data_IF_994257015532
#
_entry.id   IF_994257015532
#
_cell.length_a   1.000
_cell.length_b   1.000
_cell.length_c   1.000
_cell.angle_alpha   90.00
_cell.angle_beta   90.00
_cell.angle_gamma   90.00
#
_symmetry.space_group_name_H-M   'P 1'
#
loop_
_entity.id
_entity.type
_entity.pdbx_description
1 polymer ?
#
# COMPACT_ATOMS: atom_id res chain seq x y z
N UNK A 1 -3.12 -14.25 16.02
CA UNK A 1 -3.10 -14.76 14.69
C UNK A 1 -2.47 -13.29 14.11
N UNK A 2 -2.07 -13.55 12.98
CA UNK A 2 -1.12 -12.44 12.23
C UNK A 2 -2.02 -11.65 11.11
N UNK A 3 -1.34 -10.09 11.69
CA UNK A 3 -2.40 -8.64 10.80
C UNK A 3 -1.96 -9.11 9.61
N UNK A 4 -1.34 -9.54 8.57
CA UNK A 4 -1.18 -9.70 7.31
C UNK A 4 -2.45 -10.54 6.56
N UNK A 5 -2.91 -11.46 7.59
CA UNK A 5 -4.05 -12.98 7.22
C UNK A 5 -5.55 -11.86 7.71
N UNK A 6 -5.15 -11.26 8.70
CA UNK A 6 -6.33 -10.60 8.87
C UNK A 6 -6.45 -9.33 8.33
N UNK A 7 -5.84 -8.97 7.57
CA UNK A 7 -5.49 -7.86 6.32
C UNK A 7 -6.55 -8.42 5.36
N UNK A 8 -5.84 -9.24 4.78
CA UNK A 8 -6.71 -9.90 3.54
C UNK A 8 -8.06 -10.85 3.72
N UNK A 9 -8.24 -11.80 4.78
CA UNK A 9 -9.47 -11.88 5.04
C UNK A 9 -10.60 -10.95 5.32
N UNK A 10 -10.19 -9.98 6.22
CA UNK A 10 -11.20 -8.59 5.91
C UNK A 10 -11.45 -8.17 4.49
N UNK A 11 -10.64 -8.31 3.84
CA UNK A 11 -10.22 -7.37 2.30
C UNK A 11 -11.07 -8.59 1.72
N UNK A 12 -11.10 -9.65 1.82
CA UNK A 12 -12.13 -10.16 1.28
C UNK A 12 -13.56 -10.80 1.13
N UNK A 13 -13.67 -10.27 2.82
CA UNK A 13 -15.28 -10.15 3.40
C UNK A 13 -15.55 -8.37 3.07
N UNK A 14 -14.96 -7.51 2.56
CA UNK A 14 -15.54 -6.35 2.21
C UNK A 14 -16.96 -6.18 1.29
N UNK A 15 -16.63 -7.05 0.26
CA UNK A 15 -17.82 -7.16 -0.58
C UNK A 15 -18.67 -7.72 -0.07
N UNK A 16 -19.07 -8.99 1.08
CA UNK A 16 -20.41 -9.53 1.87
C UNK A 16 -20.48 -8.78 2.73
N UNK A 17 -19.67 -7.71 3.59
CA UNK A 17 -20.30 -6.03 4.28
C UNK A 17 -21.15 -6.06 3.39
N UNK A 18 -20.31 -5.18 2.51
CA UNK A 18 -20.90 -4.24 1.73
C UNK A 18 -22.58 -4.45 1.24
N UNK A 19 -23.05 -5.73 1.08
CA UNK A 19 -23.79 -6.53 0.37
C UNK A 19 -25.08 -7.17 1.57
N UNK A 20 -24.15 -6.57 3.11
CA UNK A 20 -25.10 -7.17 4.54
C UNK A 20 -25.41 -5.34 4.78
N UNK A 21 -24.79 -4.83 4.35
CA UNK A 21 -25.13 -3.17 5.18
C UNK A 21 -26.50 -3.15 4.59
N UNK A 22 -26.83 -2.27 5.70
CA UNK A 22 -28.21 -1.32 5.67
C UNK A 22 -28.30 0.00 5.17
N UNK A 23 -29.75 0.27 4.57
CA UNK A 23 -29.57 1.84 4.60
C UNK A 23 -29.85 1.93 2.79
N UNK A 24 -30.60 2.70 1.83
CA UNK A 24 -30.75 2.52 0.35
C UNK A 24 -29.72 4.38 0.12
N UNK A 25 -29.77 4.89 0.72
CA UNK A 25 -28.57 6.34 0.54
C UNK A 25 -27.30 6.38 1.13
N UNK A 26 -27.42 5.62 2.53
CA UNK A 26 -25.58 5.45 3.40
C UNK A 26 -25.96 3.73 3.71
N UNK A 27 -24.81 3.11 2.85
CA UNK A 27 -25.06 1.73 3.29
C UNK A 27 -23.96 1.95 4.38
N UNK A 28 -24.67 1.29 5.71
CA UNK A 28 -24.14 0.89 7.06
C UNK A 28 -23.75 -0.08 7.37
N UNK A 29 -22.32 -0.31 7.69
CA UNK A 29 -22.09 -1.84 8.06
C UNK A 29 -22.12 -1.59 9.67
N UNK A 30 -23.16 -2.44 10.42
CA UNK A 30 -23.38 -2.75 12.01
C UNK A 30 -22.01 -3.48 12.32
N UNK A 31 -22.14 -3.57 14.04
CA UNK A 31 -21.75 -4.68 14.65
C UNK A 31 -22.17 -5.80 14.69
N UNK A 32 -23.70 -5.66 14.03
CA UNK A 32 -24.10 -7.39 13.91
C UNK A 32 -23.58 -7.87 12.69
N UNK A 33 -23.78 -6.46 11.73
CA UNK A 33 -23.27 -7.24 10.14
C UNK A 33 -21.92 -8.12 10.22
N UNK A 34 -20.57 -7.82 11.38
CA UNK A 34 -19.92 -7.70 11.79
C UNK A 34 -19.70 -9.76 12.15
N UNK A 35 -20.54 -9.55 13.15
CA UNK A 35 -21.08 -11.00 14.44
C UNK A 35 -21.09 -11.63 13.30
N UNK A 36 -22.03 -12.02 11.77
CA UNK A 36 -22.56 -12.94 11.21
C UNK A 36 -21.19 -13.23 9.66
N UNK A 37 -20.26 -12.12 9.81
CA UNK A 37 -19.52 -13.13 8.88
C UNK A 37 -18.42 -14.58 9.74
N UNK A 38 -18.37 -14.85 8.10
CA UNK A 38 -17.62 -16.19 8.19
C UNK A 38 -16.68 -16.18 7.66
N UNK A 39 -14.87 -16.39 8.77
CA UNK A 39 -14.01 -16.24 7.32
C UNK A 39 -13.33 -17.60 7.78
N UNK A 40 -13.07 -18.17 6.70
CA UNK A 40 -11.89 -19.48 7.12
C UNK A 40 -10.89 -19.41 8.22
N UNK A 41 -10.49 -20.01 8.93
CA UNK A 41 -9.55 -19.82 10.28
C UNK A 41 -9.11 -21.73 10.43
N UNK A 42 -7.79 -21.98 10.22
CA UNK A 42 -7.08 -23.17 11.02
C UNK A 42 -6.70 -23.06 11.95
N UNK A 43 -5.61 -22.16 12.26
CA UNK A 43 -5.44 -22.27 13.65
C UNK A 43 -3.94 -21.08 13.52
N UNK A 44 -3.58 -20.54 14.39
CA UNK A 44 -1.91 -19.35 14.57
C UNK A 44 -1.09 -20.23 14.25
N UNK A 45 -0.52 -20.89 14.10
CA UNK A 45 0.20 -21.60 13.89
C UNK A 45 0.47 -21.71 11.93
N UNK A 46 -0.67 -21.84 11.27
CA UNK A 46 -0.54 -21.55 9.77
C UNK A 46 -1.04 -19.95 9.27
N UNK A 47 -0.78 -19.40 10.27
CA UNK A 47 -1.29 -17.73 10.13
C UNK A 47 -0.14 -17.06 10.06
N UNK A 48 0.82 -17.72 10.82
CA UNK A 48 2.24 -17.24 10.95
C UNK A 48 3.19 -17.39 9.76
N UNK A 49 2.99 -18.98 9.84
CA UNK A 49 3.95 -19.20 8.18
C UNK A 49 3.10 -18.46 7.47
N UNK A 50 1.63 -18.33 6.91
CA UNK A 50 1.47 -17.78 6.06
C UNK A 50 2.02 -16.27 5.76
N UNK A 51 2.26 -15.50 7.18
CA UNK A 51 2.21 -13.94 7.61
C UNK A 51 4.02 -14.16 7.23
N UNK A 52 4.82 -15.08 7.11
CA UNK A 52 6.02 -14.69 6.80
C UNK A 52 6.68 -15.01 5.30
N UNK A 53 5.46 -15.62 4.29
CA UNK A 53 5.93 -15.52 2.98
C UNK A 53 5.54 -13.97 2.67
N UNK A 54 4.05 -13.37 2.93
CA UNK A 54 3.39 -12.55 2.60
C UNK A 54 4.17 -11.22 3.15
N UNK A 55 4.85 -11.27 4.19
CA UNK A 55 5.44 -9.92 5.27
C UNK A 55 6.39 -9.23 3.80
N UNK A 56 7.22 -10.05 3.12
CA UNK A 56 8.44 -8.97 2.65
C UNK A 56 7.33 -8.21 1.44
N UNK A 57 6.28 -8.80 0.92
CA UNK A 57 5.42 -8.03 -0.47
C UNK A 57 4.59 -6.87 0.61
N UNK A 58 4.45 -6.89 1.64
CA UNK A 58 3.75 -5.61 2.38
C UNK A 58 5.37 -4.62 3.12
N UNK A 59 6.08 -5.01 2.89
CA UNK A 59 7.23 -4.13 3.21
C UNK A 59 7.47 -3.70 2.06
N UNK A 60 7.99 -4.39 0.87
CA UNK A 60 8.33 -3.66 -0.63
C UNK A 60 7.33 -2.55 -0.51
N UNK A 61 5.43 -3.10 -1.08
CA UNK A 61 4.15 -1.74 -1.26
C UNK A 61 4.87 -0.83 -0.12
N UNK A 62 5.07 -1.14 0.85
CA UNK A 62 5.83 0.51 1.66
C UNK A 62 6.64 1.01 1.47
N UNK A 63 7.47 0.23 1.72
CA UNK A 63 9.07 1.18 0.73
C UNK A 63 8.77 1.66 -0.84
N UNK A 64 7.86 1.43 -1.26
CA UNK A 64 7.92 1.81 -2.75
C UNK A 64 6.70 2.94 -2.66
N UNK A 65 5.74 3.14 -1.54
CA UNK A 65 5.07 4.10 -1.04
C UNK A 65 6.00 5.26 -0.44
N UNK A 66 6.78 5.06 -0.22
CA UNK A 66 7.27 6.13 0.45
C UNK A 66 8.59 6.54 -0.50
N UNK A 67 9.10 5.98 -1.35
CA UNK A 67 9.89 6.18 -3.05
C UNK A 67 9.29 7.17 -3.96
N UNK A 68 7.82 6.60 -4.02
CA UNK A 68 6.84 6.82 -4.88
C UNK A 68 6.94 9.17 -4.44
N UNK A 69 6.65 8.96 -3.12
CA UNK A 69 5.95 10.04 -2.07
C UNK A 69 7.10 10.99 -2.42
N UNK A 70 8.51 10.82 -2.30
CA UNK A 70 9.68 10.96 -2.08
C UNK A 70 10.66 11.66 -3.40
N UNK A 71 10.32 11.19 -4.85
CA UNK A 71 10.16 11.42 -6.27
C UNK A 71 9.14 12.41 -6.84
N UNK A 72 7.92 11.81 -6.33
CA UNK A 72 6.60 13.38 -6.17
C UNK A 72 7.16 14.52 -5.92
N UNK A 73 7.85 14.73 -4.60
CA UNK A 73 8.33 16.00 -4.33
C UNK A 73 9.28 16.30 -4.73
N UNK A 74 10.05 15.71 -5.10
CA UNK A 74 11.52 16.05 -5.77
C UNK A 74 11.20 16.19 -7.13
N UNK A 75 10.48 15.84 -7.64
CA UNK A 75 9.94 16.65 -9.16
C UNK A 75 9.20 17.56 -9.16
N UNK A 76 8.17 17.73 -8.13
CA UNK A 76 7.45 18.89 -7.78
C UNK A 76 8.62 20.31 -7.15
N UNK A 77 9.52 19.76 -6.68
CA UNK A 77 10.02 21.21 -6.00
C UNK A 77 11.55 21.19 -7.26
N UNK A 78 11.91 20.20 -8.06
CA UNK A 78 13.20 20.44 -9.13
C UNK A 78 12.25 21.65 -10.54
N UNK A 79 11.20 20.68 -10.64
CA UNK A 79 10.44 21.02 -11.96
C UNK A 79 9.96 22.91 -12.33
N UNK A 80 9.44 22.98 -11.10
CA UNK A 80 9.19 24.98 -11.12
C UNK A 80 10.76 25.40 -11.27
N UNK A 81 11.91 25.18 -10.28
CA UNK A 81 12.98 25.94 -10.56
C UNK A 81 14.05 25.62 -11.88
N UNK A 82 13.97 24.45 -12.78
CA UNK A 82 14.27 24.26 -13.74
C UNK A 82 13.77 24.92 -14.39
N UNK A 83 12.39 25.27 -14.60
CA UNK A 83 11.34 26.15 -15.53
C UNK A 83 11.49 28.24 -15.27
N UNK A 84 11.96 28.08 -13.98
CA UNK A 84 12.59 29.26 -13.58
C UNK A 84 13.73 29.61 -14.03
N UNK A 85 14.73 28.98 -14.31
CA UNK A 85 15.82 28.95 -14.90
C UNK A 85 16.92 29.10 -13.55
N UNK A 86 16.33 28.85 -11.86
CA UNK A 86 17.13 28.95 -11.18
C UNK A 86 18.23 27.54 -11.05
N UNK A 87 17.70 26.49 -11.91
CA UNK A 87 18.49 25.15 -12.08
C UNK A 87 18.66 25.36 -13.61
N UNK A 88 20.44 25.09 -14.05
CA UNK A 88 20.53 24.59 -15.27
C UNK A 88 20.97 23.14 -15.13
N UNK A 89 20.82 22.24 -16.48
CA UNK A 89 21.33 21.19 -16.89
C UNK A 89 22.32 21.54 -17.23
N UNK A 90 23.09 22.29 -17.46
CA UNK A 90 24.37 22.32 -18.13
C UNK A 90 25.34 22.30 -16.44
N UNK A 91 25.01 22.61 -15.68
CA UNK A 91 25.81 22.66 -14.71
C UNK A 91 25.84 20.87 -13.87
N UNK A 92 24.62 20.14 -14.41
CA UNK A 92 24.78 19.11 -13.60
C UNK A 92 25.19 17.56 -14.25
N UNK A 93 26.04 17.10 -13.54
CA UNK A 93 27.24 15.93 -13.62
C UNK A 93 26.46 14.69 -14.41
N UNK A 94 27.44 14.65 -15.36
CA UNK A 94 26.57 13.42 -16.44
C UNK A 94 25.98 12.07 -15.75
N UNK A 95 25.10 11.84 -15.27
CA UNK A 95 24.88 10.78 -14.65
C UNK A 95 24.37 9.53 -14.88
N UNK A 96 24.15 9.78 -16.31
CA UNK A 96 24.02 8.96 -17.24
C UNK A 96 25.40 7.55 -17.70
N UNK A 97 26.91 7.95 -16.83
CA UNK A 97 28.05 7.39 -16.58
C UNK A 97 28.05 6.61 -15.59
N UNK A 98 26.93 6.69 -14.34
CA UNK A 98 27.30 6.17 -12.80
C UNK A 98 26.58 5.19 -12.64
N UNK A 99 25.28 4.72 -13.46
CA UNK A 99 24.78 3.40 -12.91
C UNK A 99 25.54 2.38 -14.03
N UNK A 100 26.43 2.06 -13.58
CA UNK A 100 26.95 0.38 -13.71
C UNK A 100 26.50 -0.13 -12.45
N UNK A 101 25.40 -1.09 -12.63
CA UNK A 101 25.12 -2.16 -11.21
C UNK A 101 26.43 -2.43 -10.69
N UNK A 102 26.80 -2.52 -9.58
CA UNK A 102 27.92 -3.46 -8.85
C UNK A 102 27.18 -4.93 -8.96
#
# INVERSE_FOLDING_TARGET
ISDEYIYFQLKNAVQTLQQMGHGSVFNTITRDTFKNIKVPFCNEELTNSYSLLVKNYFSKILNNNYQNIALTNLRDTLLPKLISGELSLEDLPNLAKQTEPA
#
